data_IF_577601504157
#
_entry.id   IF_577601504157
#
_cell.length_a   1.000
_cell.length_b   1.000
_cell.length_c   1.000
_cell.angle_alpha   90.00
_cell.angle_beta   90.00
_cell.angle_gamma   90.00
#
_symmetry.space_group_name_H-M   'P 1'
#
loop_
_entity.id
_entity.type
_entity.pdbx_description
1 polymer ?
#
# COMPACT_ATOMS: atom_id res chain seq x y z
N UNK A 1 -12.00 -25.51 15.22
CA UNK A 1 -11.99 -26.58 14.49
C UNK A 1 -13.31 -26.75 13.60
N UNK A 2 -13.82 -25.58 13.28
CA UNK A 2 -15.03 -25.17 12.40
C UNK A 2 -14.72 -25.47 10.87
N UNK A 3 -13.62 -24.90 10.27
CA UNK A 3 -13.23 -24.71 8.71
C UNK A 3 -12.75 -26.01 8.66
N UNK A 4 -13.03 -27.56 8.84
CA UNK A 4 -12.47 -28.40 8.16
C UNK A 4 -13.66 -29.14 7.89
N UNK A 5 -15.24 -28.53 7.82
CA UNK A 5 -16.54 -29.28 7.27
C UNK A 5 -17.04 -28.18 5.82
N UNK A 6 -15.72 -27.26 5.18
CA UNK A 6 -16.17 -26.43 4.13
C UNK A 6 -15.91 -27.18 2.68
N UNK A 7 -17.16 -28.14 2.63
CA UNK A 7 -17.09 -28.94 1.16
C UNK A 7 -17.16 -28.33 0.14
N UNK A 8 -17.48 -26.85 0.11
CA UNK A 8 -18.34 -25.84 -1.12
C UNK A 8 -17.09 -26.06 -2.27
N UNK A 9 -17.97 -27.14 -3.22
CA UNK A 9 -17.11 -27.27 -4.61
C UNK A 9 -18.37 -26.43 -5.33
N UNK A 10 -17.47 -25.74 -6.72
CA UNK A 10 -18.77 -25.25 -7.77
C UNK A 10 -17.85 -25.97 -9.29
N UNK A 11 -18.76 -26.83 -9.81
CA UNK A 11 -17.89 -26.73 -11.32
C UNK A 11 -18.00 -25.67 -12.18
N UNK A 12 -16.74 -25.16 -12.52
CA UNK A 12 -16.75 -24.24 -13.18
C UNK A 12 -15.76 -24.82 -15.03
N UNK A 13 -16.35 -24.57 -15.81
CA UNK A 13 -15.73 -24.81 -17.44
C UNK A 13 -15.58 -26.73 -16.86
N UNK A 14 -16.47 -27.46 -15.89
CA UNK A 14 -15.43 -28.68 -16.14
C UNK A 14 -14.60 -29.17 -14.99
N UNK A 15 -14.35 -28.24 -14.06
CA UNK A 15 -13.44 -28.10 -13.64
C UNK A 15 -13.86 -28.03 -12.04
N UNK A 16 -13.52 -28.79 -11.06
CA UNK A 16 -14.20 -28.66 -9.33
C UNK A 16 -13.62 -27.72 -9.09
N UNK A 17 -13.97 -26.29 -8.97
CA UNK A 17 -13.10 -24.84 -8.12
C UNK A 17 -13.55 -25.43 -6.94
N UNK A 18 -12.95 -25.16 -5.47
CA UNK A 18 -13.07 -24.55 -4.30
C UNK A 18 -12.09 -24.30 -3.24
N UNK A 19 -11.91 -24.68 -1.83
CA UNK A 19 -11.22 -24.55 -0.83
C UNK A 19 -10.76 -25.99 -0.79
N UNK A 20 -11.02 -26.85 -0.80
CA UNK A 20 -10.72 -27.87 -0.67
C UNK A 20 -10.30 -29.21 -1.91
N UNK A 21 -10.10 -28.49 -2.85
CA UNK A 21 -9.24 -28.74 -4.52
C UNK A 21 -7.49 -28.89 -4.34
N UNK A 22 -6.89 -29.84 -5.12
CA UNK A 22 -5.62 -29.97 -4.91
C UNK A 22 -4.80 -28.97 -5.77
N UNK A 23 -5.87 -27.17 -6.02
CA UNK A 23 -5.72 -26.60 -6.73
C UNK A 23 -6.03 -25.41 -6.15
N UNK A 24 -6.70 -25.44 -5.24
CA UNK A 24 -7.24 -24.17 -4.07
C UNK A 24 -8.11 -23.40 -4.83
N UNK A 25 -8.18 -22.05 -4.55
CA UNK A 25 -9.41 -20.87 -5.33
C UNK A 25 -8.84 -20.37 -6.34
N UNK A 26 -9.14 -21.28 -7.73
CA UNK A 26 -8.77 -21.02 -8.94
C UNK A 26 -10.49 -20.61 -9.66
N UNK A 27 -9.62 -20.26 -11.21
CA UNK A 27 -10.53 -19.83 -12.34
C UNK A 27 -11.37 -18.71 -11.93
N UNK A 28 -10.74 -17.35 -10.83
CA UNK A 28 -11.35 -16.44 -10.77
C UNK A 28 -11.12 -15.21 -12.37
N UNK A 29 -11.70 -15.78 -13.18
CA UNK A 29 -11.24 -15.09 -14.88
C UNK A 29 -12.14 -13.98 -15.14
N UNK A 30 -12.83 -13.34 -14.41
CA UNK A 30 -13.57 -11.45 -14.25
C UNK A 30 -13.27 -11.31 -15.45
N UNK A 31 -11.92 -10.84 -15.62
CA UNK A 31 -11.43 -9.96 -16.80
C UNK A 31 -10.71 -10.73 -18.06
N UNK A 32 -10.69 -11.62 -17.81
CA UNK A 32 -10.38 -13.02 -19.42
C UNK A 32 -11.89 -13.24 -19.63
N UNK A 33 -13.17 -13.02 -19.31
CA UNK A 33 -13.75 -13.61 -19.43
C UNK A 33 -15.04 -12.80 -20.05
N UNK A 34 -14.79 -11.51 -19.48
CA UNK A 34 -14.83 -10.27 -20.05
C UNK A 34 -14.19 -9.86 -21.44
N UNK A 35 -13.28 -9.71 -21.70
CA UNK A 35 -12.52 -9.55 -22.59
C UNK A 35 -11.29 -8.33 -22.57
N UNK A 36 -11.68 -8.32 -21.32
CA UNK A 36 -10.48 -6.92 -20.72
C UNK A 36 -9.03 -7.35 -21.10
N UNK A 37 -8.17 -6.39 -21.73
CA UNK A 37 -6.88 -6.75 -22.44
C UNK A 37 -6.34 -5.99 -21.05
N UNK A 38 -4.97 -6.72 -21.47
CA UNK A 38 -3.79 -6.41 -19.59
C UNK A 38 -3.99 -4.78 -19.57
N UNK A 39 -3.57 -4.21 -20.55
CA UNK A 39 -3.89 -2.50 -20.82
C UNK A 39 -5.03 -2.09 -19.42
N UNK A 40 -6.50 -2.75 -19.76
CA UNK A 40 -7.79 -2.17 -19.18
C UNK A 40 -7.68 -2.13 -17.87
N UNK A 41 -7.05 -3.63 -17.47
CA UNK A 41 -6.88 -4.25 -15.95
C UNK A 41 -5.78 -3.21 -15.26
N UNK A 42 -4.29 -3.16 -16.17
CA UNK A 42 -3.31 -2.27 -15.29
C UNK A 42 -4.14 -0.31 -14.87
N UNK A 43 -4.70 -0.08 -16.11
CA UNK A 43 -5.37 0.80 -16.10
C UNK A 43 -6.49 1.08 -14.75
N UNK A 44 -7.59 -0.28 -14.69
CA UNK A 44 -8.39 -0.08 -13.34
C UNK A 44 -7.58 -0.20 -12.48
N UNK A 45 -6.46 -0.86 -11.91
CA UNK A 45 -5.74 -0.95 -10.33
C UNK A 45 -4.90 0.76 -10.60
N UNK A 46 -4.49 1.12 -11.43
CA UNK A 46 -4.16 2.45 -11.43
C UNK A 46 -5.25 3.65 -11.12
N UNK A 47 -6.44 3.29 -11.79
CA UNK A 47 -7.21 4.43 -10.87
C UNK A 47 -7.89 3.85 -9.47
N UNK A 48 -8.07 2.36 -9.51
CA UNK A 48 -8.24 2.15 -8.28
C UNK A 48 -7.43 3.01 -6.96
N UNK A 49 -6.02 3.07 -7.25
CA UNK A 49 -4.88 3.29 -6.52
C UNK A 49 -4.73 4.85 -6.22
N UNK A 50 -4.96 5.62 -7.76
CA UNK A 50 -5.56 7.45 -7.40
C UNK A 50 -7.01 7.20 -6.47
N UNK A 51 -7.45 6.70 -6.84
CA UNK A 51 -8.98 6.81 -5.81
C UNK A 51 -8.75 7.03 -4.11
N UNK A 52 -8.03 5.74 -4.14
CA UNK A 52 -7.57 5.35 -2.69
C UNK A 52 -6.65 6.90 -2.27
N UNK A 53 -5.65 7.08 -3.26
CA UNK A 53 -4.68 8.19 -3.05
C UNK A 53 -5.57 9.61 -2.32
N UNK A 54 -6.76 10.00 -3.49
CA UNK A 54 -7.36 10.96 -2.84
C UNK A 54 -8.07 10.82 -1.76
N UNK A 55 -8.79 9.97 -1.58
CA UNK A 55 -9.51 9.30 -0.34
C UNK A 55 -8.62 9.85 0.69
N UNK A 56 -7.42 9.23 0.63
CA UNK A 56 -6.61 9.24 2.09
C UNK A 56 -5.70 10.78 1.71
N UNK A 57 -5.77 11.26 1.20
CA UNK A 57 -5.01 12.79 0.89
C UNK A 57 -6.53 14.05 1.44
N UNK A 58 -7.92 13.77 1.41
CA UNK A 58 -8.99 14.45 1.75
C UNK A 58 -9.28 13.83 2.70
N UNK A 59 -8.78 12.62 3.80
CA UNK A 59 -9.47 12.08 4.93
C UNK A 59 -8.06 13.05 5.78
N UNK A 60 -6.95 13.44 4.97
CA UNK A 60 -5.76 14.23 5.71
C UNK A 60 -5.97 15.86 5.95
N UNK A 61 -7.06 16.57 4.99
CA UNK A 61 -7.38 17.79 5.56
C UNK A 61 -9.11 17.89 5.91
N UNK A 62 -9.44 16.62 6.26
CA UNK A 62 -10.78 17.32 6.98
C UNK A 62 -10.39 16.41 8.20
N UNK A 63 -11.41 17.20 9.34
CA UNK A 63 -11.18 16.71 10.85
C UNK A 63 -10.59 15.62 11.55
N UNK A 64 -11.17 14.44 10.61
CA UNK A 64 -11.23 13.17 11.33
C UNK A 64 -9.64 13.14 11.00
N UNK A 65 -9.00 13.46 9.88
CA UNK A 65 -7.45 13.34 9.96
C UNK A 65 -6.51 14.28 10.72
N UNK A 66 -6.99 15.57 11.10
CA UNK A 66 -6.62 16.06 12.37
C UNK A 66 -7.03 15.23 14.29
N UNK A 67 -7.50 14.72 13.99
CA UNK A 67 -8.17 13.50 14.83
C UNK A 67 -7.11 12.10 15.53
N UNK A 68 -6.53 11.67 14.00
CA UNK A 68 -6.21 10.66 13.84
C UNK A 68 -4.86 11.11 14.74
N UNK A 69 -3.73 12.46 13.87
CA UNK A 69 -3.17 12.85 14.20
C UNK A 69 -2.58 13.41 15.34
N UNK A 70 -3.63 13.66 16.61
CA UNK A 70 -3.63 14.17 17.49
C UNK A 70 -3.57 12.79 18.15
N UNK A 71 -4.41 11.84 18.21
CA UNK A 71 -3.76 10.24 18.79
C UNK A 71 -2.76 10.20 18.94
N UNK A 72 -2.23 10.10 17.60
CA UNK A 72 -0.86 9.32 17.15
C UNK A 72 0.14 10.43 17.46
N UNK A 73 0.01 11.04 17.83
CA UNK A 73 1.13 12.17 18.26
C UNK A 73 1.10 12.02 20.10
N UNK A 74 0.43 12.17 20.99
CA UNK A 74 0.13 11.86 22.41
C UNK A 74 -1.15 11.71 22.59
N UNK A 75 -1.40 10.56 23.10
CA UNK A 75 -2.75 9.66 23.20
C UNK A 75 -3.26 9.92 24.48
N UNK A 76 -2.15 10.58 25.24
CA UNK A 76 -2.89 11.46 27.27
C UNK A 76 -3.52 12.83 26.82
N UNK A 77 -2.51 13.48 25.62
CA UNK A 77 -3.31 14.56 25.50
C UNK A 77 -4.20 14.82 24.79
N UNK A 78 -4.87 13.72 23.46
CA UNK A 78 -5.36 13.75 23.03
C UNK A 78 -7.01 13.26 24.20
N UNK A 79 -6.42 12.73 25.27
CA UNK A 79 -7.51 11.77 25.92
C UNK A 79 -8.29 12.77 26.87
N UNK A 80 -7.44 13.90 27.01
CA UNK A 80 -7.50 14.98 28.47
C UNK A 80 -8.05 16.55 27.15
N UNK A 81 -8.38 16.32 25.99
CA UNK A 81 -9.35 17.28 25.14
C UNK A 81 -9.94 16.48 24.99
N UNK A 82 -10.87 15.12 25.62
CA UNK A 82 -12.40 14.84 24.76
C UNK A 82 -12.51 14.05 23.59
N UNK A 83 -10.60 13.33 23.04
CA UNK A 83 -10.86 12.56 21.89
C UNK A 83 -11.35 11.10 22.62
N UNK A 84 -12.45 10.51 22.11
CA UNK A 84 -12.75 9.04 22.36
C UNK A 84 -11.18 8.51 21.93
N UNK A 85 -10.37 7.52 21.97
CA UNK A 85 -9.11 6.97 21.40
C UNK A 85 -9.39 5.63 21.01
N UNK A 86 -10.36 5.14 21.23
CA UNK A 86 -10.60 3.79 21.39
C UNK A 86 -11.36 3.79 19.94
N UNK A 87 -12.55 4.57 19.80
CA UNK A 87 -13.56 4.51 18.61
C UNK A 87 -12.32 5.41 17.30
N UNK A 88 -11.52 6.16 18.08
CA UNK A 88 -10.74 6.34 16.64
C UNK A 88 -9.40 5.53 16.40
N UNK A 89 -9.02 4.52 16.92
CA UNK A 89 -7.87 3.38 16.73
C UNK A 89 -8.81 2.54 16.37
N UNK A 90 -9.94 2.24 16.44
CA UNK A 90 -10.62 1.18 15.39
C UNK A 90 -10.41 1.71 14.58
N UNK A 91 -11.78 2.81 14.33
CA UNK A 91 -11.89 3.37 13.02
C UNK A 91 -10.61 3.60 11.79
N UNK A 92 -9.51 3.86 12.23
CA UNK A 92 -8.37 3.56 11.89
C UNK A 92 -8.51 2.23 11.58
N UNK A 93 -7.97 1.22 12.04
CA UNK A 93 -7.96 -0.14 11.71
C UNK A 93 -9.07 -0.69 11.02
N UNK A 94 -10.58 -0.28 10.87
CA UNK A 94 -11.69 -0.90 10.29
C UNK A 94 -11.45 -0.05 8.58
N UNK A 95 -10.72 1.23 8.79
CA UNK A 95 -10.65 1.62 7.48
C UNK A 95 -9.46 1.23 6.49
N UNK A 96 -8.47 0.59 7.37
CA UNK A 96 -7.26 0.19 6.43
C UNK A 96 -7.55 -1.14 6.16
N UNK A 97 -8.29 -1.97 7.07
CA UNK A 97 -8.68 -3.06 6.73
C UNK A 97 -9.76 -3.46 5.66
N UNK A 98 -10.46 -2.17 5.82
CA UNK A 98 -10.98 -2.42 4.00
C UNK A 98 -10.47 -2.01 2.91
N UNK A 99 -9.49 -0.92 3.02
CA UNK A 99 -8.76 -1.06 1.85
C UNK A 99 -7.83 -1.91 1.25
N UNK A 100 -7.34 -2.69 2.49
CA UNK A 100 -6.72 -3.98 2.19
C UNK A 100 -7.34 -5.27 1.75
N UNK A 101 -8.50 -5.04 2.24
CA UNK A 101 -9.64 -6.14 2.02
C UNK A 101 -10.31 -5.80 0.35
N UNK A 102 -10.46 -4.68 -0.22
CA UNK A 102 -10.45 -4.57 -1.53
C UNK A 102 -9.42 -4.76 -2.29
N UNK A 103 -8.35 -4.41 -1.97
CA UNK A 103 -6.73 -4.80 -2.77
C UNK A 103 -6.65 -6.26 -2.96
N UNK A 104 -6.89 -6.86 -1.56
CA UNK A 104 -7.08 -8.19 -1.74
C UNK A 104 -7.92 -9.03 -3.08
N UNK A 105 -9.12 -8.56 -2.75
CA UNK A 105 -10.32 -9.37 -3.88
C UNK A 105 -9.68 -8.82 -5.37
N UNK A 106 -8.97 -7.35 -5.36
CA UNK A 106 -8.62 -6.94 -6.48
C UNK A 106 -7.21 -7.64 -7.08
N UNK A 107 -6.26 -7.99 -6.25
CA UNK A 107 -5.32 -9.06 -6.18
C UNK A 107 -5.81 -10.42 -6.77
N UNK A 108 -6.99 -10.95 -6.46
CA UNK A 108 -7.11 -12.38 -6.32
C UNK A 108 -7.65 -12.49 -8.10
N UNK A 109 -8.78 -11.53 -8.43
CA UNK A 109 -8.80 -11.39 -9.62
C UNK A 109 -7.71 -11.37 -10.59
N UNK A 110 -6.22 -10.50 -10.22
CA UNK A 110 -5.89 -10.50 -11.06
C UNK A 110 -4.55 -11.26 -11.54
N UNK A 111 -4.72 -12.15 -10.20
CA UNK A 111 -3.68 -13.56 -10.13
C UNK A 111 -4.69 -15.10 -10.94
N UNK A 112 -5.79 -15.02 -10.71
CA UNK A 112 -6.97 -15.80 -11.51
C UNK A 112 -6.98 -16.79 -10.13
N UNK A 113 -5.84 -16.83 -9.35
CA UNK A 113 -5.76 -17.97 -8.19
C UNK A 113 -5.14 -17.04 -6.83
N UNK A 114 -5.96 -18.33 -5.80
CA UNK A 114 -5.20 -17.36 -4.94
C UNK A 114 -4.87 -19.18 -4.31
N UNK A 115 -3.60 -19.40 -3.76
CA UNK A 115 -3.29 -20.01 -2.76
C UNK A 115 -2.56 -19.60 -1.71
N UNK A 116 -2.14 -20.85 -0.68
CA UNK A 116 -1.74 -20.36 0.41
C UNK A 116 -0.28 -19.98 0.95
N UNK A 117 0.31 -20.09 -0.24
CA UNK A 117 1.76 -19.93 -0.62
C UNK A 117 2.27 -19.25 -0.82
N UNK A 118 1.45 -18.38 -1.66
CA UNK A 118 1.74 -17.01 -1.99
C UNK A 118 1.77 -15.78 -0.47
N UNK A 119 0.45 -16.29 0.10
CA UNK A 119 0.30 -14.90 1.61
C UNK A 119 1.41 -15.71 2.26
N UNK A 120 2.83 -15.15 2.15
CA UNK A 120 3.62 -16.04 3.24
C UNK A 120 4.30 -14.55 4.09
N UNK A 121 4.79 -15.10 5.35
CA UNK A 121 5.26 -13.51 5.76
C UNK A 121 6.40 -12.84 5.29
N UNK A 122 6.77 -13.12 4.66
CA UNK A 122 7.45 -12.33 3.62
C UNK A 122 6.81 -11.24 2.74
N UNK A 123 5.73 -11.69 2.18
CA UNK A 123 4.70 -10.74 1.63
C UNK A 123 3.99 -9.55 2.77
N UNK A 124 3.97 -10.38 4.21
CA UNK A 124 3.40 -9.44 5.01
C UNK A 124 4.95 -8.40 5.45
N UNK A 125 6.29 -8.96 5.47
CA UNK A 125 7.06 -7.93 5.85
C UNK A 125 7.28 -6.96 4.51
N UNK A 126 6.88 -6.98 3.52
CA UNK A 126 7.30 -6.56 2.34
C UNK A 126 5.66 -5.26 2.71
N UNK A 127 4.87 -5.48 3.11
CA UNK A 127 3.79 -4.95 3.12
C UNK A 127 4.02 -4.04 4.53
N UNK A 128 4.33 -4.13 5.31
CA UNK A 128 5.10 -3.35 6.74
C UNK A 128 6.28 -1.94 5.75
N UNK A 129 7.42 -2.60 4.94
CA UNK A 129 8.47 -2.17 5.00
C UNK A 129 8.15 -1.00 4.19
N UNK A 130 7.35 -0.90 3.39
CA UNK A 130 6.98 0.11 2.28
C UNK A 130 6.62 1.51 2.88
N UNK A 131 5.92 1.57 3.86
CA UNK A 131 5.17 2.56 4.19
C UNK A 131 6.86 2.87 5.20
N UNK A 132 7.50 1.84 5.99
CA UNK A 132 8.93 2.26 6.49
C UNK A 132 9.38 3.18 5.49
N UNK A 133 10.04 2.80 4.62
CA UNK A 133 11.17 3.27 3.75
C UNK A 133 10.46 4.41 3.02
N UNK A 134 9.29 4.67 2.87
CA UNK A 134 8.70 5.48 2.11
C UNK A 134 8.03 6.50 2.88
N UNK A 135 8.15 6.91 4.27
CA UNK A 135 8.19 7.53 5.30
C UNK A 135 6.30 7.38 5.68
N UNK A 136 6.24 7.31 7.67
CA UNK A 136 4.99 7.10 7.88
C UNK A 136 4.08 8.62 8.09
N UNK A 137 4.68 9.44 7.71
CA UNK A 137 4.51 11.16 7.81
C UNK A 137 3.69 11.49 6.38
N UNK A 138 3.74 10.90 5.28
CA UNK A 138 3.77 11.21 3.74
C UNK A 138 3.02 9.55 2.80
N UNK A 139 1.95 9.62 2.55
CA UNK A 139 1.05 8.81 2.03
C UNK A 139 1.82 8.84 0.30
N UNK A 140 2.34 9.70 -0.31
CA UNK A 140 2.83 10.02 -1.73
C UNK A 140 4.21 9.41 -1.48
N UNK A 141 4.91 9.64 -0.22
CA UNK A 141 6.47 9.02 0.21
C UNK A 141 6.36 7.55 0.26
N UNK A 142 4.85 6.67 0.59
CA UNK A 142 5.01 5.62 0.19
C UNK A 142 4.85 4.77 -0.73
N UNK A 143 3.74 5.52 -1.62
CA UNK A 143 3.77 5.27 -3.06
C UNK A 143 4.82 5.35 -3.92
N UNK A 144 5.65 6.30 -3.49
CA UNK A 144 7.02 6.81 -4.54
C UNK A 144 8.22 5.28 -4.30
N UNK A 145 8.08 5.48 -2.51
CA UNK A 145 8.95 4.23 -2.25
C UNK A 145 8.30 2.61 -3.06
N UNK A 146 7.41 2.33 -3.00
CA UNK A 146 6.61 1.37 -3.49
C UNK A 146 6.94 1.43 -5.37
N UNK A 147 6.84 2.04 -5.72
CA UNK A 147 6.89 1.93 -7.28
C UNK A 147 8.51 1.66 -7.32
N UNK A 148 9.43 2.82 -6.63
CA UNK A 148 10.70 2.19 -6.85
C UNK A 148 11.57 1.36 -6.75
N UNK A 149 11.31 0.71 -5.28
CA UNK A 149 11.76 -0.61 -4.86
C UNK A 149 11.02 -1.66 -5.54
N UNK A 150 9.96 -1.70 -5.79
CA UNK A 150 9.55 -2.63 -6.58
C UNK A 150 10.12 -3.04 -8.24
N UNK A 151 9.32 -1.38 -8.71
CA UNK A 151 10.07 -1.11 -10.09
C UNK A 151 11.76 -1.51 -10.56
N UNK A 152 12.25 -1.14 -9.20
CA UNK A 152 13.83 -0.50 -10.45
C UNK A 152 14.58 -1.78 -9.15
N UNK A 153 14.39 -1.70 -7.95
CA UNK A 153 15.30 -3.07 -7.02
C UNK A 153 14.84 -4.62 -7.43
N UNK A 154 13.49 -4.69 -7.32
CA UNK A 154 12.66 -6.00 -7.08
C UNK A 154 12.30 -6.58 -9.09
N UNK A 155 12.11 -5.46 -9.93
CA UNK A 155 11.59 -6.21 -11.19
C UNK A 155 13.47 -6.56 -12.36
N UNK A 156 14.06 -4.66 -11.45
CA UNK A 156 15.58 -4.47 -12.32
C UNK A 156 16.26 -5.90 -11.65
N UNK A 157 16.16 -6.77 -10.79
CA UNK A 157 17.30 -8.10 -9.94
C UNK A 157 16.15 -9.02 -10.47
N UNK A 158 15.35 -9.13 -10.70
CA UNK A 158 14.95 -10.70 -11.36
C UNK A 158 15.45 -11.61 -11.72
N UNK A 159 16.57 -11.26 -12.48
CA UNK A 159 17.82 -12.03 -13.17
C UNK A 159 18.66 -13.34 -11.36
N UNK A 160 18.48 -12.11 -10.51
CA UNK A 160 19.49 -12.84 -9.35
C UNK A 160 18.43 -13.94 -8.14
N UNK A 161 17.39 -14.29 -8.87
CA UNK A 161 15.87 -15.34 -8.25
C UNK A 161 15.78 -14.93 -6.73
N UNK A 162 16.32 -15.67 -5.74
CA UNK A 162 16.03 -15.70 -4.26
C UNK A 162 16.75 -14.41 -3.42
N UNK A 163 17.95 -14.00 -4.29
CA UNK A 163 18.95 -13.30 -3.65
C UNK A 163 18.25 -11.71 -3.93
N UNK A 164 17.18 -11.88 -4.36
CA UNK A 164 16.05 -10.47 -4.52
C UNK A 164 15.91 -10.18 -2.97
N UNK A 165 15.05 -11.74 -2.45
CA UNK A 165 14.77 -11.22 -1.11
C UNK A 165 15.33 -10.82 -0.03
N UNK A 166 16.78 -11.68 -0.01
CA UNK A 166 17.55 -10.96 1.26
C UNK A 166 18.20 -9.85 0.99
N UNK A 167 18.35 -9.25 0.15
CA UNK A 167 18.69 -7.67 -0.61
C UNK A 167 17.87 -6.84 -0.34
N UNK A 168 16.19 -7.62 -0.33
CA UNK A 168 15.18 -5.68 0.14
C UNK A 168 14.92 -6.06 1.94
N UNK A 169 15.47 -7.35 2.71
CA UNK A 169 15.69 -7.29 3.79
C UNK A 169 16.74 -6.66 4.22
N UNK A 170 18.07 -6.71 3.71
CA UNK A 170 19.11 -5.70 3.73
C UNK A 170 18.69 -4.32 3.68
N UNK A 171 18.35 -4.15 2.69
CA UNK A 171 17.82 -2.30 1.90
C UNK A 171 17.24 -1.97 3.10
N UNK A 172 15.58 -3.15 3.82
CA UNK A 172 15.46 -2.21 5.12
C UNK A 172 15.83 -2.00 6.63
N UNK A 173 16.85 -2.90 6.50
CA UNK A 173 17.99 -2.48 7.54
C UNK A 173 18.83 -1.38 7.54
N UNK A 174 19.17 -1.07 6.22
CA UNK A 174 19.95 0.20 5.73
C UNK A 174 19.13 1.13 6.19
N UNK A 175 17.91 0.77 5.57
CA UNK A 175 17.29 2.33 5.51
C UNK A 175 16.57 3.02 6.66
N UNK A 176 16.71 1.92 7.73
CA UNK A 176 16.38 2.37 9.50
C UNK A 176 17.25 2.49 9.94
N UNK A 177 18.67 1.88 9.44
CA UNK A 177 19.46 2.44 9.97
C UNK A 177 20.04 4.20 9.83
N UNK A 178 19.54 4.47 8.21
CA UNK A 178 20.20 5.59 8.13
C UNK A 178 19.27 6.67 8.09
N UNK A 179 17.55 6.76 7.97
CA UNK A 179 16.85 7.61 8.11
C UNK A 179 15.21 6.69 9.05
N UNK A 180 15.44 6.15 10.30
CA UNK A 180 14.17 5.82 10.59
C UNK A 180 12.87 6.29 10.61
N UNK A 181 12.69 7.48 10.12
CA UNK A 181 11.50 8.31 9.78
C UNK A 181 11.06 8.13 8.15
N UNK A 182 11.92 7.59 7.61
CA UNK A 182 11.73 7.10 5.95
C UNK A 182 12.18 8.06 5.20
N UNK A 183 12.38 7.75 3.68
CA UNK A 183 13.45 8.02 2.97
C UNK A 183 12.57 10.02 2.63
N UNK A 184 11.50 9.56 2.77
CA UNK A 184 10.20 11.05 1.74
C UNK A 184 10.14 11.42 2.87
N UNK A 185 10.44 11.99 4.58
CA UNK A 185 9.86 12.59 5.43
C UNK A 185 9.32 14.15 5.00
N UNK A 186 8.51 14.12 5.22
CA UNK A 186 7.72 15.57 4.72
C UNK A 186 8.50 16.69 5.31
N UNK A 187 9.52 17.24 5.66
CA UNK A 187 10.66 17.62 5.75
C UNK A 187 11.26 18.04 4.34
N UNK A 188 11.63 17.02 3.74
CA UNK A 188 12.30 16.47 2.54
C UNK A 188 11.52 17.20 1.41
N UNK A 189 10.22 16.62 1.63
CA UNK A 189 9.29 17.06 0.23
C UNK A 189 8.97 19.13 0.29
N UNK A 190 9.14 19.64 2.38
CA UNK A 190 9.09 20.71 1.90
C UNK A 190 10.57 21.48 1.69
N UNK A 191 11.69 21.01 1.89
CA UNK A 191 12.91 21.80 1.32
C UNK A 191 13.04 21.45 0.22
N UNK A 192 12.24 20.48 -1.02
CA UNK A 192 12.55 20.37 -2.20
C UNK A 192 11.85 21.54 -2.52
N UNK A 193 10.42 21.81 -2.31
CA UNK A 193 9.53 22.25 -2.83
C UNK A 193 10.21 23.92 -2.41
N UNK A 194 10.66 24.21 -1.45
CA UNK A 194 11.13 25.79 -0.70
C UNK A 194 12.55 25.81 -1.82
N UNK A 195 13.43 24.70 -2.67
CA UNK A 195 14.38 25.24 -3.43
C UNK A 195 13.53 25.60 -4.25
N UNK A 196 12.56 24.63 -5.17
CA UNK A 196 12.20 25.59 -6.24
C UNK A 196 11.20 26.55 -6.26
N UNK A 197 10.72 27.11 -4.76
CA UNK A 197 9.99 28.58 -5.30
C UNK A 197 10.75 29.67 -5.08
N UNK A 198 12.34 29.67 -5.11
CA UNK A 198 13.26 30.52 -4.69
C UNK A 198 14.22 30.61 -5.86
N UNK A 199 13.43 30.66 -7.04
CA UNK A 199 13.92 30.54 -8.44
C UNK A 199 13.33 32.07 -8.90
N UNK A 200 11.63 31.85 -8.80
CA UNK A 200 11.14 32.71 -9.22
C UNK A 200 10.91 34.01 -8.99
N UNK A 201 11.99 34.76 -8.11
CA UNK A 201 11.66 36.19 -7.63
C UNK A 201 12.75 37.15 -7.61
N UNK A 202 13.90 37.14 -8.31
CA UNK A 202 14.96 38.22 -8.25
C UNK A 202 15.58 38.13 -9.50
N UNK A 203 14.74 38.54 -10.61
CA UNK A 203 14.85 39.11 -11.92
C UNK A 203 14.06 40.41 -12.87
N UNK A 204 13.31 40.56 -11.63
CA UNK A 204 12.90 41.90 -12.21
C UNK A 204 12.84 43.28 -11.70
N UNK A 205 13.83 43.74 -10.88
CA UNK A 205 14.02 44.56 -10.02
C UNK A 205 15.47 45.18 -10.56
N UNK A 206 16.22 45.16 -11.90
CA UNK A 206 17.23 46.07 -12.35
C UNK A 206 17.00 46.47 -13.46
N UNK A 207 16.94 47.91 -14.37
CA UNK A 207 16.31 48.61 -15.46
C UNK A 207 14.70 48.71 -15.39
N UNK A 208 14.48 49.63 -14.67
CA UNK A 208 14.07 50.71 -15.18
C UNK A 208 13.67 51.95 -14.13
#
# INVERSE_FOLDING_TARGET
MFFFNLNWRVMVNGVEVGPDSTQGFREIRFYAANGWDTLDVVLFIWLFVIVIMAMLWWLDRVRAGATLRAVGADELAAQSSGVNIVAVKVAAMTCGGVVAGLAGGLYAHSATYVDHLTFSVLLATFAVAYPILGGLSSVFGTLIAVIFIQGVLIEGMRFMGDWRNILFGLLIIVAMNFRPAGLLDGNVVARILGIVGRGKGSDGERHA
#
